data_IF_649768613091
#
_entry.id   IF_649768613091
#
_cell.length_a   1.000
_cell.length_b   1.000
_cell.length_c   1.000
_cell.angle_alpha   90.00
_cell.angle_beta   90.00
_cell.angle_gamma   90.00
#
_symmetry.space_group_name_H-M   'P 1'
#
loop_
_entity.id
_entity.type
_entity.pdbx_description
1 polymer ?
#
# COMPACT_ATOMS: atom_id res chain seq x y z
N UNK A 1 35.57 -23.20 -4.76
CA UNK A 1 35.98 -21.84 -4.77
C UNK A 1 35.75 -20.92 -6.44
N UNK A 2 34.81 -19.94 -6.38
CA UNK A 2 34.65 -18.90 -5.55
C UNK A 2 33.48 -18.86 -4.97
N UNK A 3 33.46 -18.62 -3.37
CA UNK A 3 32.32 -18.10 -2.87
C UNK A 3 32.28 -16.06 -3.19
N UNK A 4 31.49 -16.03 -3.97
CA UNK A 4 30.34 -15.04 -4.29
C UNK A 4 30.45 -14.03 -3.11
N UNK A 5 30.80 -12.99 -2.81
CA UNK A 5 30.78 -12.34 -1.66
C UNK A 5 29.57 -12.32 -1.20
N UNK A 6 29.16 -12.46 -0.16
CA UNK A 6 27.26 -12.35 0.34
C UNK A 6 27.54 -11.44 0.81
N UNK A 7 26.94 -10.52 -0.23
CA UNK A 7 26.69 -9.05 0.16
C UNK A 7 25.61 -8.92 1.60
N UNK A 8 25.94 -8.87 2.87
CA UNK A 8 24.96 -9.02 4.23
C UNK A 8 23.50 -8.70 4.06
N UNK A 9 23.45 -7.43 2.96
CA UNK A 9 22.16 -6.80 2.21
C UNK A 9 21.09 -7.32 1.26
N UNK A 10 21.26 -8.46 0.60
CA UNK A 10 20.11 -8.91 -0.36
C UNK A 10 19.45 -9.39 0.28
N UNK A 11 18.48 -8.81 0.98
CA UNK A 11 17.06 -8.75 0.90
C UNK A 11 16.04 -9.55 -0.24
N UNK A 12 15.81 -10.40 -0.05
CA UNK A 12 15.04 -11.06 -1.40
C UNK A 12 14.07 -10.24 -1.87
N UNK A 13 13.49 -9.89 -2.88
CA UNK A 13 11.72 -9.54 -2.90
C UNK A 13 10.87 -10.47 -2.67
N UNK A 14 10.21 -9.96 -1.23
CA UNK A 14 8.76 -10.57 -1.07
C UNK A 14 8.05 -11.38 -1.97
N UNK A 15 7.74 -12.26 -2.25
CA UNK A 15 6.85 -12.61 -3.25
C UNK A 15 5.19 -12.83 -2.79
N UNK A 16 4.97 -11.36 -2.68
CA UNK A 16 3.50 -10.91 -2.53
C UNK A 16 2.25 -10.62 -3.73
N UNK A 17 1.10 -11.50 -3.59
CA UNK A 17 0.34 -11.11 -5.27
C UNK A 17 -0.17 -9.81 -4.99
N UNK A 18 0.70 -8.93 -5.88
CA UNK A 18 0.04 -7.61 -6.29
C UNK A 18 -1.75 -7.41 -6.21
N UNK A 19 -2.07 -9.09 -6.52
CA UNK A 19 -4.36 -8.70 -6.80
C UNK A 19 -4.39 -9.35 -5.69
N UNK A 20 -5.14 -8.35 -4.58
CA UNK A 20 -6.11 -8.55 -3.48
C UNK A 20 -7.54 -9.50 -3.73
N UNK A 21 -8.11 -9.29 -4.33
CA UNK A 21 -9.53 -9.85 -5.41
C UNK A 21 -9.23 -10.39 -6.53
N UNK A 22 -10.08 -11.02 -7.24
CA UNK A 22 -10.34 -11.39 -8.80
C UNK A 22 -11.46 -11.71 -8.69
N UNK A 23 -12.50 -10.75 -9.30
CA UNK A 23 -13.58 -11.08 -9.75
C UNK A 23 -13.91 -11.06 -11.31
N UNK A 24 -14.05 -12.22 -11.85
CA UNK A 24 -14.10 -12.68 -13.50
C UNK A 24 -12.55 -11.76 -13.76
N UNK A 25 -12.92 -11.19 -14.99
CA UNK A 25 -12.33 -9.89 -16.14
C UNK A 25 -11.71 -8.85 -14.69
N UNK A 26 -12.04 -8.68 -13.64
CA UNK A 26 -11.59 -7.37 -12.45
C UNK A 26 -10.88 -7.92 -11.76
N UNK A 27 -9.83 -6.69 -11.96
CA UNK A 27 -8.68 -7.38 -10.77
C UNK A 27 -8.43 -6.05 -9.91
N UNK A 28 -8.30 -6.62 -8.52
CA UNK A 28 -8.08 -5.27 -7.52
C UNK A 28 -6.82 -5.59 -6.62
N UNK A 29 -6.11 -4.14 -7.19
CA UNK A 29 -4.91 -4.15 -6.56
C UNK A 29 -4.79 -3.28 -5.63
N UNK A 30 -3.49 -4.29 -4.36
CA UNK A 30 -3.16 -3.37 -3.29
C UNK A 30 -2.70 -1.98 -3.66
N UNK A 31 -2.13 -1.39 -4.69
CA UNK A 31 -1.84 0.26 -4.51
C UNK A 31 -3.59 0.86 -4.92
N UNK A 32 -4.21 0.40 -5.84
CA UNK A 32 -5.74 0.91 -5.87
C UNK A 32 -5.99 0.56 -4.38
N UNK A 33 -6.17 0.07 -3.76
CA UNK A 33 -6.60 0.38 -2.42
C UNK A 33 -6.00 1.00 -1.48
N UNK A 34 -4.95 1.48 -1.58
CA UNK A 34 -4.25 2.36 -0.93
C UNK A 34 -4.56 3.56 -1.52
N UNK A 35 -5.06 3.75 -2.12
CA UNK A 35 -5.69 5.17 -3.33
C UNK A 35 -7.08 5.57 -2.45
N UNK A 36 -7.84 4.46 -2.22
CA UNK A 36 -9.06 4.05 -2.22
C UNK A 36 -9.18 4.91 -0.35
N UNK A 37 -8.11 3.98 0.20
CA UNK A 37 -7.86 4.00 1.80
C UNK A 37 -7.80 6.07 2.35
N UNK A 38 -6.85 6.15 1.36
CA UNK A 38 -5.74 7.53 1.19
C UNK A 38 -6.74 8.51 1.84
N UNK A 39 -7.68 8.67 0.67
CA UNK A 39 -8.55 9.65 -0.12
C UNK A 39 -9.50 9.71 0.90
N UNK A 40 -10.50 8.44 1.40
CA UNK A 40 -11.37 8.26 2.75
C UNK A 40 -11.04 9.06 3.34
N UNK A 41 -9.81 8.88 4.19
CA UNK A 41 -9.11 9.01 5.26
C UNK A 41 -8.81 10.59 5.31
N UNK A 42 -8.10 11.25 4.25
CA UNK A 42 -8.20 12.51 4.10
C UNK A 42 -9.59 13.23 4.17
N UNK A 43 -10.06 12.91 3.24
CA UNK A 43 -11.44 13.35 3.23
C UNK A 43 -12.78 13.61 4.49
N UNK A 44 -12.19 12.36 5.50
CA UNK A 44 -12.57 11.92 6.96
C UNK A 44 -12.18 12.88 7.89
N UNK A 45 -10.75 13.06 7.90
CA UNK A 45 -10.07 14.58 8.24
C UNK A 45 -10.34 15.42 8.42
N UNK A 46 -10.09 15.53 7.00
CA UNK A 46 -10.54 17.78 6.05
C UNK A 46 -11.85 17.79 7.03
N UNK A 47 -12.33 16.76 7.07
CA UNK A 47 -14.64 17.40 7.41
C UNK A 47 -13.99 17.25 9.16
N UNK A 48 -13.43 16.35 9.69
CA UNK A 48 -13.13 16.93 11.40
C UNK A 48 -13.05 18.08 11.45
N UNK A 49 -11.97 18.38 10.61
CA UNK A 49 -10.96 19.71 10.94
C UNK A 49 -11.91 20.77 10.62
N UNK A 50 -12.31 20.92 9.93
CA UNK A 50 -13.68 21.85 10.15
C UNK A 50 -14.43 21.90 10.74
N UNK A 51 -15.79 20.93 10.86
CA UNK A 51 -16.14 20.58 12.31
C UNK A 51 -15.92 20.90 13.54
N UNK A 52 -14.48 21.08 13.76
CA UNK A 52 -13.84 21.38 15.37
C UNK A 52 -13.35 22.76 15.08
N UNK A 53 -14.61 23.75 16.14
CA UNK A 53 -14.17 25.22 15.98
C UNK A 53 -12.74 25.42 17.20
N UNK A 54 -11.50 25.66 16.36
CA UNK A 54 -10.81 26.21 17.86
C UNK A 54 -9.39 25.33 16.95
N UNK A 55 -9.42 24.61 16.24
CA UNK A 55 -8.37 24.61 14.98
C UNK A 55 -8.21 26.05 14.44
#
# INVERSE_FOLDING_TARGET
MHSLIALPAVIPFPDINPIIVQVGPLAIHWYGLGYVVGILFAWWYSRRLVSTPGL
#
